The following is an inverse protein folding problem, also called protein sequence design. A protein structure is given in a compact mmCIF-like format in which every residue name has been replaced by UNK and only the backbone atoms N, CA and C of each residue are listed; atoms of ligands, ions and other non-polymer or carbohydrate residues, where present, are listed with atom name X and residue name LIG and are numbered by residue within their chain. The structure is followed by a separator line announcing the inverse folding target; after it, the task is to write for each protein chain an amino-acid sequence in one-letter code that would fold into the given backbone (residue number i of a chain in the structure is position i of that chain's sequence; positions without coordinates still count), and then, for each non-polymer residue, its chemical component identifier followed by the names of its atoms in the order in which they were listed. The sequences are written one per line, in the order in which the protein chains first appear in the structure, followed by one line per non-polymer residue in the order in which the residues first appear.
data_IF_816610774467
#
_entry.id   IF_816610774467
#
_cell.length_a   1.000
_cell.length_b   1.000
_cell.length_c   1.000
_cell.angle_alpha   90.00
_cell.angle_beta   90.00
_cell.angle_gamma   90.00
#
_symmetry.space_group_name_H-M   'P 1'
#
loop_
_entity.id
_entity.type
_entity.pdbx_description
1 polymer ?
#
# COMPACT_ATOMS: atom_id res chain seq x y z
N UNK A 1 -13.79 -45.56 1.95
CA UNK A 1 -13.64 -45.06 3.37
C UNK A 1 -15.02 -44.43 3.84
N UNK A 2 -15.70 -44.31 5.55
CA UNK A 2 -16.07 -44.29 6.38
C UNK A 2 -16.06 -42.61 6.22
N UNK A 3 -16.98 -42.20 6.31
CA UNK A 3 -17.83 -40.86 5.86
C UNK A 3 -16.39 -39.74 7.36
N UNK A 4 -16.47 -40.42 8.42
CA UNK A 4 -15.79 -39.91 9.23
C UNK A 4 -14.19 -40.00 8.97
N UNK A 5 -13.63 -40.43 7.91
CA UNK A 5 -12.41 -40.61 7.11
C UNK A 5 -12.32 -39.48 6.48
N UNK A 6 -13.24 -39.20 5.32
CA UNK A 6 -13.00 -38.53 4.81
C UNK A 6 -13.29 -37.06 5.36
N UNK A 7 -14.28 -36.87 6.08
CA UNK A 7 -14.26 -35.58 6.82
C UNK A 7 -12.94 -35.04 8.08
N UNK A 8 -12.05 -36.31 8.18
CA UNK A 8 -10.79 -36.00 8.58
C UNK A 8 -9.76 -35.34 8.04
N UNK A 9 -9.72 -36.03 6.68
CA UNK A 9 -8.46 -35.95 5.88
C UNK A 9 -9.44 -34.27 5.57
N UNK A 10 -10.49 -33.74 5.43
CA UNK A 10 -10.71 -32.43 5.19
C UNK A 10 -10.43 -31.16 5.90
N UNK A 11 -10.12 -32.08 6.86
CA UNK A 11 -10.18 -31.40 8.37
C UNK A 11 -7.97 -30.63 8.54
N UNK A 12 -7.74 -31.75 8.19
CA UNK A 12 -6.19 -31.97 7.98
C UNK A 12 -5.84 -30.98 6.95
N UNK A 13 -6.80 -30.84 5.50
CA UNK A 13 -6.38 -30.14 4.48
C UNK A 13 -6.40 -28.71 4.50
N UNK A 14 -7.45 -28.50 5.59
CA UNK A 14 -7.38 -27.20 5.88
C UNK A 14 -6.58 -26.08 6.71
N UNK A 15 -6.26 -27.30 7.93
CA UNK A 15 -5.57 -26.75 9.10
C UNK A 15 -3.75 -26.74 8.59
N UNK A 16 -3.50 -27.87 7.22
CA UNK A 16 -2.27 -27.57 6.65
C UNK A 16 -1.92 -26.72 5.88
N UNK A 17 -3.49 -26.49 5.24
CA UNK A 17 -3.47 -24.90 4.16
C UNK A 17 -2.97 -24.03 4.64
N UNK A 18 -3.43 -23.61 6.10
CA UNK A 18 -3.60 -22.22 6.80
C UNK A 18 -1.83 -22.49 7.13
N UNK A 19 -0.99 -23.46 7.81
CA UNK A 19 0.32 -24.04 8.40
C UNK A 19 1.10 -23.71 7.15
N UNK A 20 0.83 -24.11 6.10
CA UNK A 20 1.35 -23.57 4.72
C UNK A 20 1.95 -22.07 4.78
N UNK A 21 0.34 -21.11 4.52
CA UNK A 21 0.45 -19.91 4.38
C UNK A 21 0.44 -19.33 5.43
N UNK A 22 0.90 -19.27 6.51
CA UNK A 22 1.63 -18.87 7.62
C UNK A 22 3.12 -18.64 7.78
N UNK A 23 3.93 -20.11 7.34
CA UNK A 23 5.27 -20.30 6.92
C UNK A 23 5.31 -19.54 5.45
N UNK A 24 4.70 -19.31 4.62
CA UNK A 24 4.91 -18.73 3.16
C UNK A 24 5.26 -17.19 3.60
N UNK A 25 4.78 -16.23 4.71
CA UNK A 25 4.79 -14.87 4.59
C UNK A 25 6.06 -14.50 5.62
N UNK A 26 6.71 -14.66 4.72
CA UNK A 26 8.77 -14.47 5.19
C UNK A 26 8.19 -12.92 5.50
N UNK A 27 8.43 -12.07 6.48
CA UNK A 27 8.51 -10.56 6.65
C UNK A 27 9.68 -10.19 6.10
N UNK A 28 9.40 -9.39 4.95
CA UNK A 28 10.25 -8.60 3.77
C UNK A 28 10.76 -7.60 4.40
N UNK A 29 11.31 -7.59 6.08
CA UNK A 29 11.98 -6.30 6.63
C UNK A 29 13.49 -6.43 6.40
N UNK A 30 13.75 -7.61 6.23
CA UNK A 30 15.54 -7.57 6.25
C UNK A 30 16.35 -6.70 5.29
N UNK A 31 15.69 -6.29 3.81
CA UNK A 31 15.61 -5.25 2.96
C UNK A 31 15.46 -4.85 3.10
N UNK A 32 14.74 -3.80 3.63
CA UNK A 32 14.22 -2.75 3.66
C UNK A 32 14.54 -1.54 5.06
N UNK A 33 15.49 -2.07 6.09
CA UNK A 33 15.69 -1.21 6.80
C UNK A 33 16.91 -0.54 6.53
N UNK A 34 17.86 -1.12 5.31
CA UNK A 34 18.97 -0.31 5.26
C UNK A 34 18.59 0.90 4.50
N UNK A 35 17.24 1.57 4.20
CA UNK A 35 16.80 2.27 3.83
C UNK A 35 16.44 3.62 4.85
N UNK A 36 16.48 3.12 5.78
CA UNK A 36 15.56 3.86 6.59
C UNK A 36 16.86 5.09 7.12
N UNK A 37 16.49 6.53 7.78
CA UNK A 37 16.18 7.75 7.69
C UNK A 37 17.18 8.01 6.39
N UNK A 38 17.05 7.85 5.63
CA UNK A 38 18.03 8.04 4.27
C UNK A 38 16.90 9.47 3.08
N UNK A 39 17.82 10.29 3.05
CA UNK A 39 17.05 10.56 2.05
C UNK A 39 17.12 10.79 0.78
N UNK A 40 16.15 10.54 0.14
CA UNK A 40 16.32 9.83 -1.53
C UNK A 40 15.46 10.62 -2.35
N UNK A 41 15.68 10.28 -4.05
CA UNK A 41 15.16 10.76 -4.91
C UNK A 41 14.39 9.39 -5.49
N UNK A 42 13.04 9.32 -5.71
CA UNK A 42 12.37 7.98 -6.29
C UNK A 42 11.40 8.22 -7.32
N UNK A 43 11.60 7.35 -8.36
CA UNK A 43 10.82 7.41 -9.26
C UNK A 43 9.65 6.35 -9.36
N UNK A 44 8.13 6.66 -9.65
CA UNK A 44 7.49 5.42 -9.83
C UNK A 44 6.10 6.15 -9.75
N UNK A 45 5.09 4.79 -9.32
CA UNK A 45 3.37 4.77 -9.69
C UNK A 45 2.83 4.72 -8.92
N UNK A 46 1.68 5.36 -8.05
CA UNK A 46 0.99 4.93 -7.46
C UNK A 46 -0.21 3.89 -7.90
N UNK A 47 0.21 2.97 -6.53
CA UNK A 47 -0.50 1.13 -7.23
C UNK A 47 -2.20 0.90 -6.95
N UNK A 48 -2.42 2.14 -5.52
CA UNK A 48 -4.22 1.92 -5.22
C UNK A 48 -4.54 3.90 -5.07
N UNK A 49 -6.08 3.72 -4.81
CA UNK A 49 -6.83 4.99 -4.92
C UNK A 49 -5.75 5.57 -3.54
N UNK A 50 -5.29 7.05 -3.72
CA UNK A 50 -5.13 7.84 -3.10
C UNK A 50 -6.30 8.01 -1.50
N UNK A 51 -6.01 7.68 -0.20
CA UNK A 51 -7.12 7.88 0.79
C UNK A 51 -7.16 9.20 1.12
N UNK A 52 -8.09 9.98 1.01
CA UNK A 52 -8.03 11.39 1.03
C UNK A 52 -8.49 11.86 2.70
N UNK A 53 -8.07 12.79 3.34
CA UNK A 53 -8.85 13.31 4.78
C UNK A 53 -8.92 14.47 5.16
N UNK A 54 -8.93 15.02 5.52
CA UNK A 54 -9.00 16.44 5.68
C UNK A 54 -8.51 17.69 4.96
N UNK A 55 -6.92 16.78 5.71
CA UNK A 55 -6.02 18.47 5.21
C UNK A 55 -4.74 17.09 4.51
N UNK A 56 -5.01 16.48 4.42
CA UNK A 56 -3.68 15.34 3.79
C UNK A 56 -4.26 14.72 2.64
N UNK A 57 -3.37 13.35 2.25
CA UNK A 57 -3.81 12.54 1.51
C UNK A 57 -2.95 11.03 1.53
N UNK A 58 -2.91 10.27 1.25
CA UNK A 58 -2.13 8.66 1.69
C UNK A 58 -2.17 7.90 0.65
N UNK A 59 -0.83 7.64 0.19
CA UNK A 59 -1.46 6.58 -1.14
C UNK A 59 0.20 5.60 -1.11
N UNK A 60 -0.03 4.69 -1.23
CA UNK A 60 0.67 3.01 -2.02
C UNK A 60 1.71 3.80 -3.44
N UNK A 61 2.54 3.70 -3.08
CA UNK A 61 4.04 3.97 -4.15
C UNK A 61 4.36 3.36 -4.34
N UNK A 62 5.03 2.67 -5.51
CA UNK A 62 5.94 1.62 -5.99
C UNK A 62 6.85 1.97 -7.21
N UNK A 63 8.72 1.73 -6.66
CA UNK A 63 9.58 2.28 -7.54
C UNK A 63 10.42 0.84 -7.88
N UNK A 64 10.90 1.04 -8.65
CA UNK A 64 11.99 0.37 -9.15
C UNK A 64 13.45 0.33 -7.85
N UNK A 65 13.63 1.68 -7.48
CA UNK A 65 14.97 1.96 -7.22
C UNK A 65 14.92 1.11 -5.57
N UNK A 66 13.63 1.01 -4.76
CA UNK A 66 13.45 0.33 -3.58
C UNK A 66 12.69 -1.07 -3.72
N UNK A 67 13.43 -1.99 -2.80
CA UNK A 67 12.27 -2.72 -2.57
C UNK A 67 11.07 -3.38 -2.10
N UNK A 68 9.90 -3.34 -2.27
CA UNK A 68 8.73 -3.51 -1.37
C UNK A 68 7.73 -1.56 -2.33
N UNK A 69 7.00 -1.37 -0.80
CA UNK A 69 6.26 -0.35 -1.62
C UNK A 69 6.11 0.72 -0.12
N UNK A 70 5.90 1.79 -0.19
CA UNK A 70 6.15 2.90 0.41
C UNK A 70 5.03 3.68 0.43
N UNK A 71 4.33 4.08 2.09
CA UNK A 71 3.60 4.58 2.06
C UNK A 71 3.69 6.07 2.16
N UNK A 72 2.83 7.07 1.50
CA UNK A 72 3.59 8.37 1.33
C UNK A 72 2.55 8.88 1.79
N UNK A 73 2.36 10.14 2.91
CA UNK A 73 1.43 11.31 3.46
C UNK A 73 2.36 12.72 2.67
N UNK A 74 1.02 13.39 2.39
CA UNK A 74 1.39 14.71 1.97
C UNK A 74 0.20 15.34 1.88
N UNK A 75 0.41 16.57 2.01
CA UNK A 75 -1.20 17.57 1.69
C UNK A 75 -1.92 17.17 0.88
N UNK A 76 -3.42 17.75 1.18
CA UNK A 76 -4.58 17.03 -0.07
C UNK A 76 -4.43 17.80 -1.45
N UNK A 77 -3.51 18.79 -1.41
CA UNK A 77 -3.08 19.99 -2.84
C UNK A 77 -2.26 19.41 -3.29
N UNK A 78 -1.46 19.20 -4.30
CA UNK A 78 -2.46 19.13 -5.30
C UNK A 78 -2.88 17.59 -5.13
N UNK A 79 -3.73 16.98 -5.51
CA UNK A 79 -4.71 15.89 -5.86
C UNK A 79 -4.26 14.50 -6.83
N UNK A 80 -3.52 13.30 -6.04
CA UNK A 80 -3.00 12.21 -6.80
C UNK A 80 -4.01 11.52 -7.13
N UNK A 81 -3.60 10.58 -8.48
CA UNK A 81 -5.03 9.86 -8.49
C UNK A 81 -3.75 8.09 -8.98
N UNK A 82 -4.62 7.34 -8.71
CA UNK A 82 -4.28 5.84 -9.19
C UNK A 82 -3.65 5.57 -10.84
N UNK A 83 -2.29 5.53 -10.56
CA UNK A 83 -1.60 5.28 -12.05
C UNK A 83 -0.95 6.79 -12.57
N UNK A 84 -1.03 7.22 -11.57
CA UNK A 84 -0.27 8.79 -11.53
C UNK A 84 1.42 8.02 -11.49
N UNK A 85 2.56 9.00 -12.46
CA UNK A 85 3.46 8.82 -11.88
C UNK A 85 4.47 9.75 -11.85
N UNK A 86 5.01 9.47 -10.48
CA UNK A 86 5.68 10.46 -9.65
C UNK A 86 6.99 10.40 -9.45
N UNK A 87 7.72 11.77 -9.03
CA UNK A 87 8.98 11.61 -8.68
C UNK A 87 9.21 12.65 -7.21
N UNK A 88 9.66 11.80 -6.39
CA UNK A 88 9.46 12.03 -4.76
C UNK A 88 10.41 12.00 -3.95
N UNK A 89 11.29 12.89 -3.63
CA UNK A 89 11.75 13.58 -2.70
C UNK A 89 11.75 13.70 -1.56
N UNK A 90 12.33 13.15 -0.59
CA UNK A 90 12.47 13.01 0.87
C UNK A 90 12.74 11.93 1.10
N UNK A 91 12.90 12.07 2.98
CA UNK A 91 13.22 11.02 3.58
C UNK A 91 12.49 9.95 4.00
N UNK A 92 13.15 8.76 3.79
CA UNK A 92 12.33 7.47 4.42
C UNK A 92 12.53 7.07 5.75
N UNK A 93 11.11 6.69 6.26
CA UNK A 93 11.45 6.07 7.91
C UNK A 93 11.23 5.14 8.12
N UNK A 94 11.20 4.65 9.38
CA UNK A 94 10.71 3.30 9.64
C UNK A 94 8.61 3.42 10.19
N UNK A 95 7.97 2.97 10.23
CA UNK A 95 6.83 3.23 10.75
C UNK A 95 7.02 3.15 12.10
N UNK A 96 6.05 4.41 12.79
CA UNK A 96 6.02 4.39 14.49
C UNK A 96 5.05 3.10 14.69
N UNK A 97 5.64 2.66 16.23
CA UNK A 97 4.94 1.76 16.67
C UNK A 97 4.49 2.96 17.96
N UNK A 98 3.24 3.13 17.86
CA UNK A 98 2.37 3.79 19.27
C UNK A 98 2.02 2.75 20.47
N UNK A 99 2.16 3.54 21.68
CA UNK A 99 1.61 2.80 22.88
C UNK A 99 0.41 1.72 22.51
N UNK A 100 -0.38 2.28 22.43
CA UNK A 100 -2.06 1.01 22.01
C UNK A 100 -2.01 0.93 20.43
N UNK A 101 -1.21 0.84 19.50
CA UNK A 101 -1.33 0.30 18.28
C UNK A 101 0.23 0.33 17.50
N UNK A 102 0.23 -1.12 16.90
CA UNK A 102 1.63 -1.31 15.97
C UNK A 102 1.21 -0.85 14.62
N UNK A 103 1.42 0.22 14.45
CA UNK A 103 1.11 0.72 13.17
C UNK A 103 2.41 0.22 11.82
N UNK A 104 3.29 -0.63 12.28
CA UNK A 104 4.24 -1.05 11.79
C UNK A 104 3.64 -2.85 11.44
N UNK A 105 2.80 -3.08 12.30
CA UNK A 105 2.56 -4.41 11.69
C UNK A 105 1.46 -4.11 11.41
N UNK A 106 0.19 -3.49 11.19
CA UNK A 106 -0.80 -2.78 10.75
C UNK A 106 -0.55 -2.86 9.13
N UNK A 107 0.91 -1.78 8.93
CA UNK A 107 1.42 -1.67 7.28
C UNK A 107 1.73 -2.95 6.79
N UNK A 108 2.21 -3.51 7.49
CA UNK A 108 2.83 -4.79 7.08
C UNK A 108 1.68 -6.06 6.56
N UNK A 109 0.93 -5.85 6.87
CA UNK A 109 -0.23 -7.10 6.31
C UNK A 109 -0.30 -6.37 4.63
N UNK A 110 0.16 -5.32 4.55
CA UNK A 110 -0.03 -4.72 3.12
C UNK A 110 1.17 -4.60 2.61
N UNK A 111 2.31 -5.19 3.06
CA UNK A 111 3.12 -5.09 2.60
C UNK A 111 4.19 -3.99 2.42
N UNK A 112 4.09 -2.69 3.26
CA UNK A 112 4.24 -1.84 3.59
C UNK A 112 5.42 -1.68 4.60
N UNK A 113 6.59 -1.61 4.08
CA UNK A 113 7.37 -1.10 5.57
C UNK A 113 8.27 0.00 5.58
N UNK A 114 8.29 0.87 4.98
CA UNK A 114 8.60 2.28 4.54
C UNK A 114 7.30 3.45 4.50
N UNK A 115 7.73 4.34 5.09
CA UNK A 115 6.61 5.68 5.54
C UNK A 115 7.55 6.92 4.96
N UNK A 116 6.99 7.46 3.82
CA UNK A 116 7.41 9.36 4.26
C UNK A 116 6.51 10.13 4.36
N UNK A 117 6.57 11.05 4.85
CA UNK A 117 6.10 12.05 5.39
C UNK A 117 6.28 13.25 4.92
N UNK A 118 5.53 14.39 4.35
CA UNK A 118 6.03 15.75 3.95
C UNK A 118 6.83 15.76 2.53
N UNK A 119 6.71 14.59 1.66
CA UNK A 119 7.71 14.79 0.72
C UNK A 119 7.52 15.58 -0.48
N UNK A 120 8.80 16.44 -0.80
CA UNK A 120 8.38 17.37 -2.29
C UNK A 120 8.42 15.92 -2.96
N UNK A 121 6.78 16.37 -3.90
CA UNK A 121 6.29 15.39 -4.81
C UNK A 121 6.07 16.34 -6.42
N UNK A 122 6.84 15.88 -7.20
CA UNK A 122 6.38 16.34 -8.77
C UNK A 122 5.65 15.37 -9.55
N UNK A 123 5.03 15.29 -10.20
CA UNK A 123 4.46 14.56 -11.61
C UNK A 123 4.83 14.58 -12.47
N UNK A 124 4.98 13.48 -13.41
CA UNK A 124 5.64 13.41 -14.22
C UNK A 124 4.60 12.54 -15.39
N UNK A 125 3.91 12.19 -15.24
CA UNK A 125 3.09 11.69 -15.85
C UNK A 125 1.46 11.27 -15.31
N UNK A 126 0.75 11.31 -15.96
CA UNK A 126 -0.63 10.62 -15.53
C UNK A 126 -1.04 9.19 -15.84
N UNK A 127 -2.00 8.51 -15.62
CA UNK A 127 -2.56 7.58 -16.14
C UNK A 127 -1.56 6.17 -16.46
N UNK A 128 -0.85 5.88 -16.04
CA UNK A 128 0.43 5.41 -16.12
C UNK A 128 -0.19 3.79 -15.62
N UNK A 129 -0.82 3.95 -14.83
CA UNK A 129 -1.46 2.78 -13.79
C UNK A 129 -2.48 1.57 -15.18
N UNK A 130 -3.41 0.75 -14.52
CA UNK A 130 -3.55 0.01 -15.42
C UNK A 130 -5.51 0.80 -16.13
N UNK A 131 -5.68 0.54 -17.45
CA UNK A 131 -6.78 1.59 -17.97
C UNK A 131 -8.33 1.08 -17.52
N UNK A 132 -8.39 -0.33 -17.49
CA UNK A 132 -9.78 -0.42 -16.73
C UNK A 132 -10.08 -0.05 -15.19
N UNK A 133 -9.19 -0.44 -14.19
CA UNK A 133 -8.66 0.15 -12.60
C UNK A 133 -9.25 1.78 -12.84
N UNK A 134 -8.43 2.73 -13.99
CA UNK A 134 -8.26 4.31 -14.13
C UNK A 134 -9.77 4.41 -14.38
N UNK A 135 -10.99 3.12 -15.23
CA UNK A 135 -12.30 3.89 -15.60
C UNK A 135 -13.32 3.11 -14.35
N UNK A 136 -12.92 2.49 -13.92
CA UNK A 136 -14.00 1.82 -12.24
C UNK A 136 -13.73 3.05 -11.40
N UNK A 137 -12.59 3.58 -11.12
CA UNK A 137 -12.24 4.81 -10.06
C UNK A 137 -12.81 6.38 -10.74
N UNK A 138 -12.53 6.16 -11.33
CA UNK A 138 -13.10 7.53 -12.62
C UNK A 138 -14.78 7.74 -12.49
N UNK A 139 -15.67 6.60 -12.67
CA UNK A 139 -16.71 6.01 -12.57
C UNK A 139 -17.63 6.53 -11.19
N UNK A 140 -17.02 6.01 -10.03
CA UNK A 140 -16.77 5.91 -8.18
C UNK A 140 -17.00 7.11 -8.17
N UNK A 141 -15.90 8.16 -8.75
CA UNK A 141 -15.56 9.29 -8.30
C UNK A 141 -16.84 10.37 -8.53
N UNK A 142 -17.18 10.11 -9.86
CA UNK A 142 -18.75 10.55 -10.51
C UNK A 142 -19.36 10.58 -9.86
N UNK A 143 -19.93 9.32 -8.91
CA UNK A 143 -20.98 8.68 -7.84
C UNK A 143 -20.64 9.62 -6.92
N UNK A 144 -19.52 9.76 -6.17
CA UNK A 144 -19.28 10.69 -4.69
C UNK A 144 -19.45 11.86 -5.20
N UNK A 145 -19.37 12.37 -6.06
CA UNK A 145 -19.47 13.45 -6.52
C UNK A 145 -21.15 14.21 -6.60
N UNK A 146 -21.72 13.48 -6.78
CA UNK A 146 -23.32 13.30 -6.89
C UNK A 146 -24.26 13.14 -5.61
N UNK A 147 -23.39 12.65 -4.82
CA UNK A 147 -24.05 12.26 -3.43
C UNK A 147 -23.92 13.27 -2.78
N UNK A 148 -22.92 13.65 -2.68
CA UNK A 148 -21.81 15.02 -2.07
C UNK A 148 -22.31 16.19 -1.71
N UNK A 149 -23.14 16.73 -3.20
CA UNK A 149 -24.10 17.58 -4.03
C UNK A 149 -25.41 17.68 -3.47
N UNK A 150 -25.98 16.57 -2.77
CA UNK A 150 -27.46 16.22 -2.26
C UNK A 150 -27.29 16.25 -0.85
#
# INVERSE_FOLDING_TARGET
MTASKIFLYLCLLFIGGVFIYSFFITPQDNQVSQYYDQEVNLKGIIIKEPEQRINQQKFQFKTEEIPGKVLITTELYPQYHYGDELEIIGKLQEPAIFEDFDYQEYLAKDKIYLVMYWSNINRLAENKGNWFFQRIFNFKDKLRNIIEQT
#
